data_IF_191106893069
#
_entry.id   IF_191106893069
#
_cell.length_a   1.000
_cell.length_b   1.000
_cell.length_c   1.000
_cell.angle_alpha   90.00
_cell.angle_beta   90.00
_cell.angle_gamma   90.00
#
_symmetry.space_group_name_H-M   'P 1'
#
loop_
_entity.id
_entity.type
_entity.pdbx_description
1 polymer ?
#
# COMPACT_ATOMS: atom_id res chain seq x y z
N UNK A 1 -5.65 -0.98 -28.68
CA UNK A 1 -5.27 -2.66 -28.78
C UNK A 1 -4.32 -2.74 -27.38
N UNK A 2 -5.11 -3.63 -26.63
CA UNK A 2 -4.10 -3.88 -25.46
C UNK A 2 -3.27 -4.69 -25.84
N UNK A 3 -2.04 -4.63 -25.62
CA UNK A 3 -1.00 -5.95 -25.36
C UNK A 3 -1.53 -7.11 -24.50
N UNK A 4 -1.50 -8.24 -24.80
CA UNK A 4 -1.26 -8.97 -24.32
C UNK A 4 0.05 -9.30 -23.98
N UNK A 5 0.42 -8.94 -22.65
CA UNK A 5 2.01 -9.40 -21.98
C UNK A 5 1.86 -10.94 -22.19
N UNK A 6 2.57 -11.44 -22.95
CA UNK A 6 3.17 -12.91 -23.27
C UNK A 6 3.06 -14.03 -21.87
N UNK A 7 3.03 -14.84 -21.47
CA UNK A 7 3.14 -15.24 -20.13
C UNK A 7 4.98 -15.49 -19.99
N UNK A 8 5.23 -15.01 -18.92
CA UNK A 8 6.69 -15.44 -18.51
C UNK A 8 6.39 -16.46 -17.87
N UNK A 9 6.59 -18.01 -19.33
CA UNK A 9 6.97 -19.25 -18.66
C UNK A 9 8.22 -19.92 -18.75
N UNK A 10 9.66 -18.84 -19.26
CA UNK A 10 10.53 -19.77 -18.62
C UNK A 10 11.39 -18.75 -18.08
N UNK A 11 10.81 -17.70 -17.15
CA UNK A 11 11.85 -17.10 -16.10
C UNK A 11 12.18 -18.50 -15.08
N UNK A 12 13.81 -18.49 -14.66
CA UNK A 12 14.54 -19.22 -14.10
C UNK A 12 13.99 -19.03 -12.65
N UNK A 13 12.82 -19.36 -11.74
CA UNK A 13 12.10 -18.89 -10.80
C UNK A 13 13.33 -19.72 -9.69
N UNK A 14 13.53 -20.97 -10.57
CA UNK A 14 14.83 -21.72 -9.10
C UNK A 14 16.30 -20.79 -8.67
N UNK A 15 16.29 -19.73 -9.37
CA UNK A 15 17.47 -19.47 -8.72
C UNK A 15 17.22 -17.77 -8.11
N UNK A 16 15.74 -17.78 -7.97
CA UNK A 16 15.79 -16.74 -7.26
C UNK A 16 15.78 -16.75 -5.91
N UNK A 17 16.28 -15.80 -5.28
CA UNK A 17 16.83 -16.15 -3.49
C UNK A 17 15.45 -15.16 -2.85
N UNK A 18 14.84 -14.16 -3.87
CA UNK A 18 14.22 -13.00 -2.78
C UNK A 18 13.58 -12.34 -3.67
N UNK A 19 12.17 -12.28 -3.58
CA UNK A 19 10.75 -11.67 -4.08
C UNK A 19 10.55 -10.55 -3.42
N UNK A 20 10.72 -9.38 -4.65
CA UNK A 20 10.47 -8.40 -3.64
C UNK A 20 8.42 -8.02 -4.25
N UNK A 21 7.79 -7.56 -3.79
CA UNK A 21 6.21 -7.34 -4.01
C UNK A 21 5.67 -6.37 -3.02
N UNK A 22 5.50 -5.19 -4.14
CA UNK A 22 5.08 -3.93 -3.69
C UNK A 22 3.16 -4.14 -3.05
N UNK A 23 2.53 -3.58 -2.17
CA UNK A 23 1.38 -3.85 -1.85
C UNK A 23 0.43 -3.20 -2.36
N UNK A 24 0.21 -1.79 -2.52
CA UNK A 24 -0.92 -1.54 -2.86
C UNK A 24 -1.07 -1.42 -4.27
N UNK A 25 -2.14 -2.18 -4.42
CA UNK A 25 -2.86 -2.26 -5.97
C UNK A 25 -2.27 -3.25 -6.58
N UNK A 26 -1.24 -3.93 -6.05
CA UNK A 26 -0.44 -5.14 -6.59
C UNK A 26 -0.54 -6.17 -5.76
N UNK A 27 -0.57 -6.73 -4.91
CA UNK A 27 -1.20 -8.09 -3.80
C UNK A 27 -2.50 -8.04 -3.43
N UNK A 28 -3.04 -6.93 -3.45
CA UNK A 28 -4.18 -6.90 -3.82
C UNK A 28 -4.84 -5.90 -5.07
N UNK A 29 -6.01 -5.91 -5.85
CA UNK A 29 -6.35 -5.46 -6.78
C UNK A 29 -6.73 -4.52 -6.91
N UNK A 30 -6.91 -3.20 -7.59
CA UNK A 30 -7.11 -2.11 -7.68
C UNK A 30 -9.31 -1.87 -7.19
N UNK A 31 -9.48 -3.02 -8.10
CA UNK A 31 -11.16 -3.21 -7.62
C UNK A 31 -11.87 -3.09 -6.73
N UNK A 32 -11.09 -3.47 -5.69
CA UNK A 32 -11.11 -3.50 -4.21
C UNK A 32 -11.07 -2.20 -2.82
N UNK A 33 -11.03 -0.95 -4.12
CA UNK A 33 -11.37 0.04 -3.37
C UNK A 33 -10.41 0.30 -2.51
N UNK A 34 -9.09 -0.32 -1.93
CA UNK A 34 -9.11 -0.26 -0.78
C UNK A 34 -8.20 1.14 -0.66
N UNK A 35 -6.95 1.08 -1.30
CA UNK A 35 -6.32 2.43 -1.71
C UNK A 35 -7.14 3.94 -2.05
N UNK A 36 -8.35 3.64 -2.40
CA UNK A 36 -9.41 4.89 -2.51
C UNK A 36 -9.75 5.37 -1.07
N UNK A 37 -9.79 4.20 0.07
CA UNK A 37 -10.21 4.42 1.32
C UNK A 37 -8.90 5.13 1.88
N UNK A 38 -8.07 4.57 1.79
CA UNK A 38 -6.91 5.65 2.22
C UNK A 38 -6.77 7.09 1.85
N UNK A 39 -7.03 7.06 0.53
CA UNK A 39 -6.94 8.19 -0.15
C UNK A 39 -7.83 9.21 0.03
N UNK A 40 -8.91 8.76 0.74
CA UNK A 40 -10.18 9.38 1.30
C UNK A 40 -9.71 9.60 2.95
N UNK A 41 -9.23 9.25 3.24
CA UNK A 41 -8.48 9.68 5.11
C UNK A 41 -7.68 10.45 4.66
N UNK A 42 -6.57 10.52 3.53
CA UNK A 42 -5.79 11.62 3.25
C UNK A 42 -6.41 12.36 3.31
N UNK A 43 -7.54 13.02 2.36
CA UNK A 43 -8.21 14.04 2.46
C UNK A 43 -9.22 14.46 3.59
N UNK A 44 -8.79 13.45 4.44
CA UNK A 44 -9.44 14.29 5.65
C UNK A 44 -8.73 14.67 6.78
N UNK A 45 -7.44 14.17 6.82
CA UNK A 45 -6.50 14.53 7.41
C UNK A 45 -6.04 16.03 7.26
N UNK A 46 -5.88 16.14 5.31
CA UNK A 46 -5.74 17.52 5.18
C UNK A 46 -6.49 18.14 5.58
N UNK A 47 -7.97 18.04 5.49
CA UNK A 47 -9.15 19.20 5.75
C UNK A 47 -8.96 19.52 7.50
N UNK A 48 -9.09 18.42 7.96
CA UNK A 48 -8.97 18.39 9.39
C UNK A 48 -7.84 20.04 9.79
N UNK A 49 -6.53 19.30 9.45
CA UNK A 49 -4.73 20.12 9.90
C UNK A 49 -5.51 21.17 9.51
N UNK A 50 -5.53 21.45 7.89
CA UNK A 50 -5.99 23.14 7.55
C UNK A 50 -7.03 23.95 7.74
N UNK A 51 -8.32 23.31 8.49
CA UNK A 51 -9.42 24.07 8.87
C UNK A 51 -10.41 23.93 7.75
N UNK A 52 -10.21 23.77 6.46
CA UNK A 52 -10.68 23.82 5.39
C UNK A 52 -12.03 22.33 4.67
N UNK A 53 -12.72 23.16 4.13
CA UNK A 53 -13.89 21.70 3.20
C UNK A 53 -13.03 20.79 2.46
N UNK A 54 -13.90 19.35 2.29
CA UNK A 54 -12.85 18.40 1.68
C UNK A 54 -12.39 18.65 0.13
N UNK A 55 -13.40 19.57 -0.89
CA UNK A 55 -12.58 20.01 -2.07
C UNK A 55 -11.59 20.14 -2.12
N UNK A 56 -11.74 21.17 -0.94
CA UNK A 56 -10.71 22.31 -0.82
C UNK A 56 -8.85 21.77 -0.62
N UNK A 57 -9.53 20.99 0.89
CA UNK A 57 -8.00 19.75 1.34
C UNK A 57 -8.10 18.89 0.05
N UNK A 58 -8.49 18.32 -1.04
CA UNK A 58 -8.52 17.60 -2.06
C UNK A 58 -7.47 17.97 -3.04
N UNK A 59 -7.53 19.78 -3.58
CA UNK A 59 -6.51 20.99 -4.04
C UNK A 59 -4.92 20.68 -3.31
N UNK A 60 -5.45 20.74 -1.63
CA UNK A 60 -4.07 20.55 -1.44
C UNK A 60 -3.56 19.75 -1.75
N UNK A 61 -3.76 18.42 -0.92
CA UNK A 61 -3.64 16.74 -1.44
C UNK A 61 -3.03 17.36 -2.72
N UNK A 62 -3.20 17.15 -3.52
CA UNK A 62 -2.76 16.76 -4.84
C UNK A 62 -1.64 17.71 -5.20
N UNK A 63 -1.95 19.26 -4.49
CA UNK A 63 -0.35 20.16 -5.34
C UNK A 63 0.81 19.74 -3.78
N UNK A 64 0.72 19.08 -2.69
CA UNK A 64 1.63 18.61 -2.09
C UNK A 64 1.91 17.38 -3.06
N UNK A 65 1.41 16.21 -3.58
CA UNK A 65 1.97 15.28 -3.97
C UNK A 65 2.24 15.90 -5.13
N UNK A 66 2.49 16.66 -5.80
CA UNK A 66 2.79 17.15 -7.51
C UNK A 66 4.48 17.81 -6.43
N UNK A 67 4.24 18.89 -6.16
CA UNK A 67 5.57 19.04 -5.68
C UNK A 67 6.49 18.06 -4.62
N UNK A 68 6.04 17.40 -3.83
CA UNK A 68 6.65 16.26 -3.11
C UNK A 68 7.26 15.11 -3.13
N UNK A 69 6.14 14.58 -4.46
CA UNK A 69 6.24 12.98 -4.66
C UNK A 69 4.91 12.29 -3.57
N UNK A 70 5.08 12.70 -2.33
CA UNK A 70 3.68 12.29 -1.55
C UNK A 70 3.15 13.35 -0.89
N UNK A 71 1.98 13.09 -0.32
CA UNK A 71 1.54 14.28 0.87
C UNK A 71 2.07 14.70 1.59
N UNK A 72 2.00 13.42 2.52
CA UNK A 72 2.69 12.93 3.91
C UNK A 72 4.48 14.08 3.46
N UNK A 73 5.10 13.72 2.46
CA UNK A 73 6.75 14.47 2.66
C UNK A 73 6.11 16.05 2.52
N UNK A 74 5.39 16.20 1.66
CA UNK A 74 4.64 17.84 1.69
C UNK A 74 4.31 18.51 2.87
N UNK A 75 3.50 17.92 3.47
CA UNK A 75 3.10 18.38 4.98
C UNK A 75 3.80 18.41 6.23
N UNK A 76 5.05 17.61 5.86
CA UNK A 76 6.03 17.66 6.74
C UNK A 76 6.97 18.12 6.42
N UNK A 77 7.00 18.81 5.21
CA UNK A 77 8.30 19.98 4.85
C UNK A 77 7.84 21.26 5.12
N UNK A 78 6.45 21.02 5.08
CA UNK A 78 5.81 22.53 4.96
C UNK A 78 5.19 23.22 6.50
N UNK A 79 4.30 22.06 7.42
CA UNK A 79 3.73 22.09 8.37
C UNK A 79 4.34 21.32 9.83
N UNK A 80 5.68 20.48 9.10
CA UNK A 80 5.73 20.13 10.16
C UNK A 80 5.28 18.98 10.82
N UNK A 81 4.20 18.43 10.36
CA UNK A 81 3.47 17.04 10.99
C UNK A 81 4.18 15.78 11.33
N UNK A 82 3.47 15.28 12.00
CA UNK A 82 4.23 13.62 13.11
C UNK A 82 3.81 12.55 11.84
N UNK A 83 5.04 12.22 11.36
CA UNK A 83 4.50 11.14 10.28
C UNK A 83 4.16 9.82 10.81
N UNK A 84 3.94 10.04 12.22
CA UNK A 84 3.40 8.59 13.07
C UNK A 84 1.91 8.85 12.93
N UNK A 85 1.87 10.02 13.76
CA UNK A 85 0.54 10.74 13.81
C UNK A 85 -0.62 10.73 12.47
N UNK A 86 -0.28 10.65 11.28
CA UNK A 86 -0.38 10.99 10.04
C UNK A 86 -0.81 9.33 9.69
N UNK A 87 0.64 8.74 9.47
CA UNK A 87 0.28 7.33 9.26
C UNK A 87 -0.74 6.55 10.40
N UNK A 88 -0.76 6.84 11.27
CA UNK A 88 -1.83 5.95 11.79
C UNK A 88 -3.12 6.47 11.65
N UNK A 89 -3.66 7.92 11.36
CA UNK A 89 -4.48 8.38 11.03
C UNK A 89 -5.36 7.37 9.37
N UNK A 90 -4.37 7.74 8.54
CA UNK A 90 -4.48 7.33 7.23
C UNK A 90 -4.77 5.78 7.19
N UNK A 91 -3.95 5.08 8.02
CA UNK A 91 -4.08 3.89 7.40
C UNK A 91 -5.31 3.13 8.69
N UNK A 92 -5.80 3.96 9.48
CA UNK A 92 -7.73 3.14 10.45
C UNK A 92 -8.56 3.96 9.50
N UNK A 93 -8.48 2.61 8.48
CA UNK A 93 -9.51 2.46 7.63
C UNK A 93 -10.53 0.85 8.10
N UNK A 94 -11.92 0.76 7.57
CA UNK A 94 -12.08 -0.51 7.86
C UNK A 94 -11.80 -1.75 6.43
N UNK A 95 -11.14 -2.89 6.77
CA UNK A 95 -11.36 -4.07 6.77
C UNK A 95 -11.84 -5.20 5.73
N UNK A 96 -13.32 -5.15 6.78
CA UNK A 96 -13.92 -6.49 7.36
C UNK A 96 -14.48 -6.74 5.68
N UNK A 97 -15.09 -6.20 4.74
CA UNK A 97 -15.66 -6.69 3.64
C UNK A 97 -14.68 -6.86 2.43
N UNK A 98 -13.01 -7.36 3.06
CA UNK A 98 -11.72 -7.67 2.01
C UNK A 98 -12.25 -9.03 1.93
N UNK A 99 -11.89 -9.23 0.59
CA UNK A 99 -12.52 -10.65 -0.19
C UNK A 99 -10.88 -11.08 0.32
N UNK A 100 -11.68 -12.63 0.99
CA UNK A 100 -10.07 -13.82 0.70
C UNK A 100 -9.77 -13.95 -0.24
N UNK A 101 -8.06 -14.37 -0.46
CA UNK A 101 -8.20 -14.76 -1.68
C UNK A 101 -6.53 -16.00 -0.77
N UNK A 102 -6.96 -16.79 -1.03
CA UNK A 102 -6.33 -18.13 -0.89
C UNK A 102 -5.74 -18.99 -2.17
N UNK A 103 -5.98 -18.47 -3.45
CA UNK A 103 -5.07 -19.15 -4.76
C UNK A 103 -3.69 -17.96 -4.56
N UNK A 104 -3.90 -16.81 -4.23
CA UNK A 104 -2.76 -16.24 -4.08
C UNK A 104 -1.99 -16.42 -3.16
N UNK A 105 -2.42 -16.57 -1.76
CA UNK A 105 -1.38 -17.10 -0.97
C UNK A 105 -0.75 -18.81 -1.01
N UNK A 106 -1.60 -19.33 -1.14
CA UNK A 106 -1.01 -20.82 -1.99
C UNK A 106 0.14 -20.36 -3.10
N UNK A 107 -0.40 -19.03 -3.77
CA UNK A 107 0.85 -18.72 -5.28
C UNK A 107 2.09 -18.28 -4.68
N UNK A 108 1.79 -17.64 -3.74
CA UNK A 108 3.38 -16.56 -3.05
C UNK A 108 3.73 -17.81 -2.61
N UNK A 109 3.04 -18.48 -1.45
CA UNK A 109 3.54 -19.70 -0.88
C UNK A 109 4.74 -20.89 -1.83
N UNK A 110 4.18 -21.12 -2.82
CA UNK A 110 4.52 -21.85 -3.88
C UNK A 110 5.94 -21.68 -4.49
N UNK A 111 6.55 -19.93 -4.09
CA UNK A 111 7.78 -19.56 -4.72
C UNK A 111 8.86 -20.17 -3.76
N UNK A 112 9.85 -19.98 -4.68
CA UNK A 112 11.25 -20.56 -3.72
C UNK A 112 11.63 -19.59 -3.35
N UNK A 113 12.67 -19.41 -2.12
CA UNK A 113 13.78 -18.32 -1.53
C UNK A 113 12.57 -17.54 -0.28
N UNK A 114 12.85 -16.11 -0.40
CA UNK A 114 12.49 -15.51 0.86
C UNK A 114 11.76 -14.30 0.13
N UNK A 115 10.50 -13.71 0.27
CA UNK A 115 9.08 -12.87 0.03
C UNK A 115 9.43 -11.67 1.20
N UNK A 116 9.47 -10.51 0.53
CA UNK A 116 9.46 -9.24 1.12
C UNK A 116 8.23 -8.12 0.69
N UNK A 117 7.95 -7.71 1.24
CA UNK A 117 6.95 -6.54 1.14
C UNK A 117 7.85 -5.22 1.08
N UNK A 118 7.66 -4.25 -0.26
CA UNK A 118 8.27 -3.16 0.02
C UNK A 118 6.80 -2.10 -0.53
N UNK A 119 6.77 -1.40 1.17
CA UNK A 119 5.27 -0.48 0.01
C UNK A 119 6.29 0.82 1.13
N UNK A 120 5.29 2.42 0.57
CA UNK A 120 5.13 3.33 1.32
C UNK A 120 4.40 3.61 2.71
N UNK A 121 3.80 2.58 3.00
CA UNK A 121 2.76 2.21 4.05
C UNK A 121 3.39 1.62 5.33
N UNK A 122 3.00 1.93 6.00
CA UNK A 122 3.29 1.29 7.79
C UNK A 122 3.46 -0.34 8.23
N UNK A 123 4.39 -1.05 8.73
CA UNK A 123 4.70 -2.86 9.31
C UNK A 123 2.98 -2.92 9.61
N UNK A 124 2.34 -2.29 10.48
CA UNK A 124 0.93 -2.14 10.90
C UNK A 124 0.12 -2.71 9.97
N UNK A 125 -0.16 -1.58 9.12
CA UNK A 125 -0.93 -1.44 7.62
C UNK A 125 -0.58 -2.48 6.72
N UNK A 126 0.64 -2.79 6.25
CA UNK A 126 0.82 -3.95 5.53
C UNK A 126 0.27 -5.29 6.23
N UNK A 127 0.45 -5.44 7.51
CA UNK A 127 0.08 -6.98 8.11
C UNK A 127 -1.25 -7.05 8.29
N UNK A 128 -2.20 -5.49 8.55
CA UNK A 128 -3.64 -5.52 8.60
C UNK A 128 -4.16 -6.17 7.16
N UNK A 129 -3.61 -5.55 6.08
CA UNK A 129 -3.98 -5.77 4.93
C UNK A 129 -3.60 -7.34 4.33
N UNK A 130 -2.53 -7.40 4.36
CA UNK A 130 -1.93 -9.30 4.04
C UNK A 130 -3.17 -9.86 5.24
N UNK A 131 -3.78 -9.90 6.40
CA UNK A 131 -4.50 -10.61 6.94
C UNK A 131 -5.62 -10.80 6.25
N UNK A 132 -6.64 -9.53 6.34
CA UNK A 132 -7.65 -9.36 5.60
C UNK A 132 -7.79 -9.50 4.03
N UNK A 133 -6.94 -9.68 3.36
CA UNK A 133 -6.83 -10.76 2.05
C UNK A 133 -6.40 -12.50 2.74
N UNK A 134 -6.34 -12.67 3.87
CA UNK A 134 -5.92 -14.17 4.20
C UNK A 134 -4.43 -14.99 3.70
N UNK A 135 -3.48 -13.44 3.23
CA UNK A 135 -2.45 -13.98 2.70
C UNK A 135 -1.39 -14.24 3.80
N UNK A 136 -1.01 -14.79 4.46
CA UNK A 136 -0.13 -15.29 5.33
C UNK A 136 0.79 -15.06 5.59
N UNK A 137 1.84 -14.67 6.92
CA UNK A 137 3.29 -14.35 7.47
C UNK A 137 4.29 -15.16 6.79
N UNK A 138 3.92 -16.28 6.93
CA UNK A 138 4.20 -18.23 6.51
C UNK A 138 5.19 -17.98 5.23
N UNK A 139 3.89 -17.25 4.09
CA UNK A 139 4.40 -17.09 2.67
C UNK A 139 5.06 -15.92 2.33
N UNK A 140 4.69 -14.35 3.15
CA UNK A 140 6.11 -13.48 3.06
C UNK A 140 6.63 -13.37 4.40
N UNK A 141 7.82 -13.56 4.30
CA UNK A 141 8.88 -12.95 5.74
C UNK A 141 8.71 -11.88 5.86
N UNK A 142 8.94 -11.40 7.71
CA UNK A 142 8.82 -10.23 8.51
C UNK A 142 9.94 -9.22 8.32
N UNK A 143 10.47 -9.23 6.64
CA UNK A 143 10.73 -8.55 6.15
C UNK A 143 10.25 -7.32 5.57
N UNK A 144 9.54 -6.82 5.75
CA UNK A 144 8.70 -5.31 5.08
C UNK A 144 9.79 -4.20 5.07
N UNK A 145 9.86 -3.88 3.96
CA UNK A 145 11.37 -2.43 3.73
C UNK A 145 10.35 -1.30 3.25
N UNK A 146 10.49 -0.30 3.98
CA UNK A 146 9.97 1.05 4.35
C UNK A 146 10.46 1.61 2.94
N UNK A 147 9.77 2.21 2.17
CA UNK A 147 10.21 3.84 1.46
C UNK A 147 9.48 5.11 2.41
N UNK A 148 10.71 5.27 3.35
CA UNK A 148 10.78 6.89 3.92
C UNK A 148 10.84 7.74 2.75
#
# INVERSE_FOLDING_TARGET
MTQRIAPITDFPTTKINDWIFDLDNTIYPARTNLFLRVAVRITEFVANHYLVPHDEARVIQKDLFHRYGTTMRGMMTEEAICPDAYLSFVHDIDLSDMPLDHELDRMIGALPGKKHIFTNGTVPHAENVLDAFGVRHGAIGKNMFFTG
#
